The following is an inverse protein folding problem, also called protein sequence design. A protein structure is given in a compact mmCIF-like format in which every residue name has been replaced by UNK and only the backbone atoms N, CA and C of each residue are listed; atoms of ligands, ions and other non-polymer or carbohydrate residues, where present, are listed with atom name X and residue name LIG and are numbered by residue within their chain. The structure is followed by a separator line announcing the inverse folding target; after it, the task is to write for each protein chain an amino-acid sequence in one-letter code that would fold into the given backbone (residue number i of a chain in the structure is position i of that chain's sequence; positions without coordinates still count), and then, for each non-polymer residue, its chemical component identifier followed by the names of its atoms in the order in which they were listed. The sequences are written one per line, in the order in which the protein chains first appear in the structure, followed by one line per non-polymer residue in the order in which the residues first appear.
data_IF_674919623361
#
_entry.id   IF_674919623361
#
_cell.length_a   1.000
_cell.length_b   1.000
_cell.length_c   1.000
_cell.angle_alpha   90.00
_cell.angle_beta   90.00
_cell.angle_gamma   90.00
#
_symmetry.space_group_name_H-M   'P 1'
#
loop_
_entity.id
_entity.type
_entity.pdbx_description
1 polymer ?
#
# COMPACT_ATOMS: atom_id res chain seq x y z
N UNK A 1 -0.27 -14.88 33.74
CA UNK A 1 -0.06 -14.92 32.53
C UNK A 1 1.08 -14.03 32.06
N UNK A 2 1.71 -14.46 31.55
CA UNK A 2 2.82 -13.21 30.31
C UNK A 2 2.42 -12.57 29.38
N UNK A 3 2.51 -11.28 29.31
CA UNK A 3 1.42 -10.78 28.04
C UNK A 3 2.47 -11.37 26.96
N UNK A 4 1.24 -11.73 26.05
CA UNK A 4 1.50 -12.40 24.86
C UNK A 4 2.25 -11.28 23.65
N UNK A 5 3.30 -11.20 23.26
CA UNK A 5 3.74 -10.46 22.39
C UNK A 5 3.82 -10.63 21.33
N UNK A 6 2.96 -9.16 20.77
CA UNK A 6 1.86 -9.03 19.69
C UNK A 6 3.25 -9.33 18.39
N UNK A 7 2.44 -10.40 17.56
CA UNK A 7 3.51 -10.29 16.41
C UNK A 7 3.43 -9.52 15.49
N UNK A 8 4.84 -8.72 14.73
CA UNK A 8 4.45 -8.01 13.59
C UNK A 8 5.24 -8.34 12.45
N UNK A 9 4.93 -7.61 11.87
CA UNK A 9 5.82 -8.18 10.63
C UNK A 9 7.54 -7.97 11.01
N UNK A 10 7.71 -6.97 11.18
CA UNK A 10 9.07 -6.48 11.59
C UNK A 10 10.03 -8.02 12.56
N UNK A 11 9.00 -8.23 13.43
CA UNK A 11 9.52 -9.52 14.23
C UNK A 11 9.65 -10.70 13.15
N UNK A 12 8.65 -10.89 12.08
CA UNK A 12 8.85 -11.80 11.21
C UNK A 12 9.85 -11.48 10.09
N UNK A 13 10.52 -10.74 9.71
CA UNK A 13 11.17 -10.67 9.04
C UNK A 13 12.84 -10.69 9.77
N UNK A 14 12.83 -11.41 10.56
CA UNK A 14 13.82 -12.56 11.11
C UNK A 14 13.71 -13.84 11.01
N UNK A 15 12.85 -14.51 10.65
CA UNK A 15 12.58 -15.84 10.77
C UNK A 15 12.97 -16.04 9.50
N UNK A 16 13.63 -17.46 9.46
CA UNK A 16 14.07 -17.86 8.03
C UNK A 16 13.12 -18.86 7.22
N UNK A 17 11.62 -18.94 7.72
CA UNK A 17 10.77 -19.91 7.28
C UNK A 17 9.87 -18.76 6.93
N UNK A 18 8.97 -18.93 5.60
CA UNK A 18 8.24 -18.34 5.54
C UNK A 18 6.49 -19.36 6.23
N UNK A 19 5.58 -17.85 7.21
CA UNK A 19 4.80 -18.75 7.75
C UNK A 19 3.27 -19.61 7.05
N UNK A 20 3.06 -20.35 6.59
CA UNK A 20 2.20 -21.11 6.00
C UNK A 20 0.41 -19.70 5.66
N UNK A 21 0.60 -19.38 6.80
CA UNK A 21 -0.95 -18.30 6.38
C UNK A 21 -0.31 -17.30 5.79
N UNK A 22 0.98 -17.01 5.22
CA UNK A 22 1.29 -16.00 4.16
C UNK A 22 1.68 -16.86 2.74
N UNK A 23 1.52 -18.04 2.81
CA UNK A 23 1.68 -18.77 1.65
C UNK A 23 0.59 -18.95 1.08
N UNK A 24 0.07 -18.53 -0.67
CA UNK A 24 -1.34 -18.27 -1.38
C UNK A 24 -1.57 -20.01 -1.70
N UNK A 25 -2.55 -19.75 -1.71
CA UNK A 25 -2.85 -21.41 -2.51
C UNK A 25 -2.72 -20.97 -3.59
N UNK A 26 -2.48 -22.62 -4.16
CA UNK A 26 -2.30 -22.88 -5.72
C UNK A 26 -2.99 -21.97 -6.81
N UNK A 27 -4.11 -22.18 -6.61
CA UNK A 27 -5.21 -21.33 -7.63
C UNK A 27 -4.95 -19.72 -7.27
N UNK A 28 -4.48 -19.47 -6.30
CA UNK A 28 -4.59 -17.91 -6.50
C UNK A 28 -2.99 -17.27 -6.40
N UNK A 29 -2.13 -18.03 -6.95
CA UNK A 29 -0.50 -17.92 -6.78
C UNK A 29 -0.57 -16.90 -8.54
N UNK A 30 0.10 -16.55 -8.72
CA UNK A 30 0.22 -15.54 -9.93
C UNK A 30 0.70 -16.79 -10.77
N UNK A 31 -0.26 -16.80 -12.12
CA UNK A 31 -0.19 -17.85 -13.32
C UNK A 31 1.06 -17.26 -14.32
N UNK A 32 0.86 -16.15 -13.91
CA UNK A 32 1.78 -14.94 -15.26
C UNK A 32 3.81 -15.27 -15.15
N UNK A 33 4.46 -14.98 -15.33
CA UNK A 33 6.29 -14.95 -15.07
C UNK A 33 6.41 -13.63 -14.27
N UNK A 34 7.05 -13.69 -13.26
CA UNK A 34 7.18 -12.49 -12.22
C UNK A 34 8.19 -11.59 -12.43
N UNK A 35 9.06 -11.55 -14.39
CA UNK A 35 9.73 -10.45 -14.93
C UNK A 35 9.07 -10.16 -16.33
N UNK A 36 7.71 -10.69 -16.42
CA UNK A 36 7.32 -10.07 -17.76
C UNK A 36 6.50 -9.06 -17.13
N UNK A 37 6.90 -7.54 -17.70
CA UNK A 37 6.09 -5.92 -17.14
C UNK A 37 5.64 -5.75 -18.35
N UNK A 38 4.02 -5.00 -18.02
CA UNK A 38 3.84 -4.16 -19.11
C UNK A 38 4.16 -2.80 -18.83
N UNK A 39 4.38 -2.40 -20.11
CA UNK A 39 5.00 -0.57 -20.09
C UNK A 39 3.41 0.21 -20.52
N UNK A 40 2.57 -0.52 -20.56
CA UNK A 40 1.28 0.02 -21.42
C UNK A 40 0.31 1.24 -20.12
N UNK A 41 0.35 0.87 -19.56
CA UNK A 41 -0.08 1.86 -18.03
C UNK A 41 -0.17 3.14 -18.74
N UNK A 42 -1.45 3.55 -18.59
CA UNK A 42 -1.15 5.05 -19.47
C UNK A 42 -0.51 6.21 -18.41
N UNK A 43 0.07 7.24 -18.69
CA UNK A 43 0.98 8.26 -18.18
C UNK A 43 0.54 9.02 -18.86
N UNK A 44 -0.50 10.42 -18.13
CA UNK A 44 -1.31 11.58 -18.09
C UNK A 44 -0.40 12.66 -17.75
N UNK A 45 0.39 13.59 -18.45
CA UNK A 45 0.44 14.83 -18.05
C UNK A 45 -0.57 15.69 -17.82
N UNK A 46 -0.44 16.65 -16.67
CA UNK A 46 -1.79 17.62 -16.83
C UNK A 46 -0.96 19.00 -16.74
N UNK A 47 0.33 19.22 -16.85
CA UNK A 47 0.25 20.66 -17.73
C UNK A 47 -0.39 20.94 -18.24
N UNK A 48 -0.78 22.35 -18.13
CA UNK A 48 -1.63 23.02 -18.66
C UNK A 48 -3.38 22.82 -18.52
N UNK A 49 -3.20 21.65 -17.75
CA UNK A 49 -4.78 21.47 -16.88
C UNK A 49 -6.01 22.64 -16.98
N UNK A 50 -5.31 23.74 -16.84
CA UNK A 50 -6.11 25.14 -15.83
C UNK A 50 -5.95 26.17 -17.24
N UNK A 51 -5.73 25.58 -18.37
CA UNK A 51 -5.60 26.54 -19.75
C UNK A 51 -6.65 26.13 -20.90
N UNK A 52 -5.86 25.87 -22.11
CA UNK A 52 -6.38 25.58 -23.29
C UNK A 52 -6.09 23.90 -23.45
N UNK A 53 -5.49 22.97 -23.15
CA UNK A 53 -5.45 21.57 -22.70
C UNK A 53 -6.08 21.01 -21.84
N UNK A 54 -6.96 21.45 -20.77
CA UNK A 54 -7.84 20.86 -19.88
C UNK A 54 -8.87 20.34 -20.75
N UNK A 55 -9.47 20.30 -21.48
CA UNK A 55 -10.40 19.40 -22.72
C UNK A 55 -9.53 18.21 -22.69
N UNK A 56 -8.47 17.94 -23.75
CA UNK A 56 -7.66 17.01 -24.02
C UNK A 56 -7.22 16.12 -23.11
N UNK A 57 -6.97 16.65 -21.92
CA UNK A 57 -6.30 16.12 -20.45
C UNK A 57 -7.43 14.72 -20.21
N UNK A 58 -8.49 16.11 -19.92
CA UNK A 58 -10.22 15.10 -19.47
C UNK A 58 -10.22 13.90 -20.82
N UNK A 59 -10.44 14.54 -21.33
CA UNK A 59 -10.58 13.23 -22.67
C UNK A 59 -9.88 11.68 -21.91
N UNK A 60 -8.29 12.26 -21.82
CA UNK A 60 -7.62 10.94 -21.93
C UNK A 60 -7.69 10.55 -20.06
N UNK A 61 -8.17 10.99 -19.87
CA UNK A 61 -8.70 10.57 -18.22
C UNK A 61 -9.92 9.86 -18.47
N UNK A 62 -10.82 9.94 -19.20
CA UNK A 62 -11.76 9.27 -19.57
C UNK A 62 -11.57 7.98 -19.83
N UNK A 63 -10.81 7.83 -21.20
CA UNK A 63 -10.37 7.05 -22.05
C UNK A 63 -9.28 5.91 -20.95
N UNK A 64 -8.28 6.72 -20.49
CA UNK A 64 -7.57 5.72 -19.23
C UNK A 64 -8.46 5.05 -18.39
N UNK A 65 -9.28 5.70 -17.54
CA UNK A 65 -10.63 5.20 -16.82
C UNK A 65 -11.50 3.94 -17.83
N UNK A 66 -11.80 4.33 -18.60
CA UNK A 66 -13.04 3.34 -19.43
C UNK A 66 -11.96 1.88 -19.88
N UNK A 67 -10.43 1.89 -20.55
CA UNK A 67 -9.90 0.54 -21.06
C UNK A 67 -8.84 0.43 -19.97
N UNK A 68 -8.29 0.79 -19.07
CA UNK A 68 -7.71 0.61 -18.25
C UNK A 68 -7.90 0.50 -16.80
N UNK A 69 -8.94 1.26 -16.13
CA UNK A 69 -9.01 1.56 -14.92
C UNK A 69 -7.85 1.83 -13.85
N UNK A 70 -6.92 2.60 -14.49
CA UNK A 70 -5.86 3.25 -13.79
C UNK A 70 -5.02 4.00 -14.79
N UNK A 71 -4.31 4.69 -14.43
CA UNK A 71 -3.39 5.56 -14.46
C UNK A 71 -2.44 6.49 -14.01
N UNK A 72 -1.27 6.76 -14.80
CA UNK A 72 -0.06 6.97 -14.13
C UNK A 72 -0.47 8.63 -13.85
N UNK A 73 -0.08 10.06 -13.21
CA UNK A 73 0.13 11.22 -13.27
C UNK A 73 1.34 11.61 -13.22
N UNK A 74 1.79 12.56 -14.04
CA UNK A 74 3.00 13.46 -14.17
C UNK A 74 2.45 15.01 -14.00
N UNK A 75 3.68 15.88 -13.97
CA UNK A 75 2.75 17.31 -14.13
C UNK A 75 1.91 17.73 -13.38
N UNK A 76 1.76 17.25 -12.02
CA UNK A 76 0.21 17.42 -11.17
C UNK A 76 0.47 18.52 -10.37
N UNK A 77 1.55 19.36 -10.59
CA UNK A 77 1.98 20.54 -9.60
C UNK A 77 2.61 20.29 -8.59
N UNK A 78 2.30 19.54 -8.01
CA UNK A 78 2.58 19.05 -6.39
C UNK A 78 3.59 18.96 -6.05
N UNK A 79 4.64 19.81 -5.30
CA UNK A 79 5.99 19.74 -4.90
C UNK A 79 6.61 18.60 -4.64
N UNK A 80 7.34 18.36 -5.09
CA UNK A 80 8.58 16.95 -5.00
C UNK A 80 8.80 16.89 -3.96
N UNK A 81 9.41 17.72 -3.25
CA UNK A 81 9.83 18.01 -1.88
C UNK A 81 8.83 17.62 -0.68
N UNK A 82 7.57 18.19 -0.68
CA UNK A 82 6.57 17.58 -0.37
C UNK A 82 6.18 15.90 -0.38
N UNK A 83 6.16 15.63 -1.23
CA UNK A 83 6.33 13.79 -1.88
C UNK A 83 7.40 12.69 -0.66
N UNK A 84 8.44 13.93 -0.97
CA UNK A 84 9.80 13.41 -0.58
C UNK A 84 9.72 12.94 1.44
N UNK A 85 8.85 14.43 1.52
CA UNK A 85 8.47 14.21 3.04
C UNK A 85 7.94 13.34 3.53
N UNK A 86 7.21 13.14 2.38
CA UNK A 86 5.67 11.91 2.95
C UNK A 86 6.46 10.99 3.21
N UNK A 87 6.87 10.57 1.82
CA UNK A 87 8.14 9.53 2.26
C UNK A 87 9.36 9.11 2.99
N UNK A 88 9.69 10.25 3.46
CA UNK A 88 10.64 10.25 4.58
C UNK A 88 9.65 10.12 5.96
N UNK A 89 8.62 10.50 6.27
CA UNK A 89 7.69 9.79 7.32
C UNK A 89 7.17 9.23 7.36
N UNK A 90 6.81 8.41 6.35
CA UNK A 90 6.21 7.03 6.29
C UNK A 90 7.37 6.29 6.91
N UNK A 91 8.90 6.11 6.28
CA UNK A 91 9.54 4.94 6.14
C UNK A 91 10.12 5.34 7.70
N UNK A 92 9.60 6.44 8.75
CA UNK A 92 10.43 6.91 9.82
C UNK A 92 9.61 6.06 10.99
N UNK A 93 7.83 6.38 10.35
CA UNK A 93 7.00 5.32 11.13
C UNK A 93 7.09 4.31 11.37
N UNK A 94 7.13 3.46 9.66
CA UNK A 94 7.30 2.01 10.32
C UNK A 94 8.70 1.79 10.66
N UNK A 95 9.87 2.43 10.54
CA UNK A 95 11.36 2.06 11.38
C UNK A 95 11.03 1.94 12.58
N UNK A 96 10.20 2.72 13.81
CA UNK A 96 10.16 2.89 14.96
C UNK A 96 9.70 1.19 15.65
N UNK A 97 9.75 1.31 16.77
CA UNK A 97 9.63 0.29 17.17
C UNK A 97 8.01 -0.07 17.30
N UNK A 98 7.67 -1.87 17.66
CA UNK A 98 6.17 -1.72 17.33
C UNK A 98 5.50 -1.58 18.36
N UNK A 99 5.95 -1.60 19.51
CA UNK A 99 5.35 -1.04 21.03
C UNK A 99 4.61 0.72 20.67
N UNK A 100 5.46 1.23 19.90
CA UNK A 100 5.32 2.84 19.60
C UNK A 100 4.09 2.66 17.87
N UNK A 101 4.10 1.91 17.35
CA UNK A 101 3.17 1.69 16.82
C UNK A 101 1.84 1.09 16.67
N UNK A 102 1.97 0.60 18.04
CA UNK A 102 0.93 0.01 18.18
C UNK A 102 -0.14 0.66 19.70
N UNK A 103 0.61 2.08 19.79
CA UNK A 103 -0.14 2.82 20.36
C UNK A 103 -1.03 4.19 19.63
N UNK A 104 -1.00 3.67 17.97
CA UNK A 104 -2.05 3.66 17.74
C UNK A 104 -3.28 2.74 16.79
N UNK A 105 -2.89 1.77 17.53
CA UNK A 105 -3.95 0.31 17.15
C UNK A 105 -5.67 0.84 16.73
N UNK A 106 -5.76 0.36 15.59
CA UNK A 106 -7.20 0.94 14.70
C UNK A 106 -8.32 -0.35 15.35
N UNK A 107 -7.92 -1.57 15.85
CA UNK A 107 -8.61 -2.94 16.39
C UNK A 107 -9.97 -2.45 16.85
N UNK A 108 -11.30 -3.00 17.01
CA UNK A 108 -12.45 -2.09 17.69
C UNK A 108 -13.01 -1.62 16.82
N UNK A 109 -12.93 -0.85 15.61
CA UNK A 109 -13.37 -0.12 14.69
C UNK A 109 -13.59 0.95 14.67
N UNK A 110 -12.09 1.25 14.67
CA UNK A 110 -11.82 3.15 14.78
C UNK A 110 -11.41 3.31 13.36
N UNK A 111 -11.95 4.41 13.24
CA UNK A 111 -11.90 4.93 11.56
C UNK A 111 -10.43 5.64 11.26
N UNK A 112 -9.35 4.75 12.17
CA UNK A 112 -7.64 5.17 11.53
C UNK A 112 -6.64 4.53 12.60
N UNK A 113 -5.89 4.30 12.30
CA UNK A 113 -4.54 3.97 12.68
C UNK A 113 -3.71 3.27 12.06
N UNK A 114 -3.18 2.38 13.22
CA UNK A 114 -1.59 1.15 12.67
C UNK A 114 -2.66 -0.07 12.88
N UNK A 115 -2.90 -0.91 11.73
CA UNK A 115 -3.70 -1.97 12.42
C UNK A 115 -2.03 -3.48 11.98
N UNK A 116 -2.11 -4.60 12.34
CA UNK A 116 -1.34 -5.62 12.58
C UNK A 116 -2.28 -6.37 11.64
N UNK A 117 -1.73 -7.10 10.15
CA UNK A 117 -2.28 -7.63 9.32
C UNK A 117 -3.30 -8.72 9.79
N UNK A 118 -4.85 -8.94 9.57
CA UNK A 118 -5.96 -9.86 10.27
C UNK A 118 -5.05 -11.36 10.23
N UNK A 119 -4.30 -11.87 9.12
CA UNK A 119 -3.42 -12.84 9.43
C UNK A 119 -2.23 -13.06 10.32
N UNK A 120 -1.96 -12.10 10.52
CA UNK A 120 -0.92 -11.87 12.20
C UNK A 120 -1.61 -12.03 13.67
N UNK A 121 -3.22 -11.98 13.70
CA UNK A 121 -4.09 -11.80 14.39
C UNK A 121 -4.63 -13.50 14.92
N UNK A 122 -3.86 -13.89 15.59
CA UNK A 122 -3.80 -15.01 16.48
C UNK A 122 -5.14 -14.74 17.02
N UNK A 123 -5.93 -15.85 17.13
CA UNK A 123 -7.33 -16.02 17.32
C UNK A 123 -7.31 -15.55 19.19
N UNK A 124 -8.44 -14.32 19.17
CA UNK A 124 -8.71 -14.25 20.59
C UNK A 124 -10.11 -14.13 20.54
N UNK A 125 -10.52 -15.25 19.53
CA UNK A 125 -12.12 -15.85 19.19
C UNK A 125 -12.00 -16.95 19.72
N UNK A 126 -11.51 -17.80 21.09
CA UNK A 126 -12.22 -19.31 21.52
C UNK A 126 -12.70 -19.25 23.07
N UNK A 127 -13.65 -19.28 23.44
CA UNK A 127 -14.22 -19.81 24.73
C UNK A 127 -13.40 -20.06 26.20
#
# INVERSE_FOLDING_TARGET
MAPTKATTLTSLSEEKTLQQKFVRDEDERPKVAYNTFSNEIPVISLAGIDGTQRLDICKKIVEACEDWGIFQVVDHGVDLGLVSEMNRFAREFFALPSEEKLKFDMSGGKKGGFIVSSHLQVLHHTL
#
